data_IF_373622489703
#
_entry.id   IF_373622489703
#
_cell.length_a   1.000
_cell.length_b   1.000
_cell.length_c   1.000
_cell.angle_alpha   90.00
_cell.angle_beta   90.00
_cell.angle_gamma   90.00
#
_symmetry.space_group_name_H-M   'P 1'
#
loop_
_entity.id
_entity.type
_entity.pdbx_description
1 polymer ?
#
# COMPACT_ATOMS: atom_id res chain seq x y z
N UNK A 1 9.98 2.35 -6.40
CA UNK A 1 10.73 1.88 -7.14
C UNK A 1 12.18 1.78 -6.48
N UNK A 2 13.02 3.23 -6.61
CA UNK A 2 14.20 3.69 -6.61
C UNK A 2 14.63 3.56 -5.14
N UNK A 3 13.85 3.71 -4.12
CA UNK A 3 14.27 3.26 -2.58
C UNK A 3 14.23 2.05 -2.23
N UNK A 4 13.72 1.00 -2.73
CA UNK A 4 14.04 -0.42 -2.53
C UNK A 4 15.43 -0.79 -3.81
N UNK A 5 15.33 -0.32 -4.34
CA UNK A 5 16.87 -0.64 -5.58
C UNK A 5 18.06 -0.36 -4.88
N UNK A 6 17.88 1.08 -3.84
CA UNK A 6 19.07 1.51 -3.05
C UNK A 6 19.26 -0.06 -2.07
N UNK A 7 18.89 -0.52 -1.96
CA UNK A 7 18.85 -1.87 -0.89
C UNK A 7 19.15 -3.17 -1.65
N UNK A 8 19.48 -3.11 -3.04
CA UNK A 8 19.48 -4.25 -3.65
C UNK A 8 18.39 -5.19 -3.58
N UNK A 9 17.22 -4.69 -3.31
CA UNK A 9 16.43 -5.42 -3.96
C UNK A 9 15.51 -4.75 -5.23
N UNK A 10 14.68 -5.98 -6.09
CA UNK A 10 14.30 -6.17 -7.26
C UNK A 10 13.25 -5.78 -7.36
N UNK A 11 12.54 -4.62 -6.40
CA UNK A 11 10.60 -4.50 -7.45
C UNK A 11 10.62 -4.93 -8.48
N UNK A 12 9.02 -5.56 -8.87
CA UNK A 12 8.32 -5.99 -9.82
C UNK A 12 7.28 -4.96 -9.92
N UNK A 13 7.16 -4.24 -11.35
CA UNK A 13 5.65 -3.59 -11.32
C UNK A 13 5.11 -4.53 -12.39
N UNK A 14 4.01 -4.87 -12.03
CA UNK A 14 2.60 -5.61 -12.83
C UNK A 14 1.49 -4.63 -13.18
N UNK A 15 2.11 -4.36 -14.33
CA UNK A 15 0.69 -3.62 -15.45
C UNK A 15 -0.74 -4.11 -14.84
N UNK A 16 -1.84 -3.60 -14.20
CA UNK A 16 -3.08 -3.69 -13.90
C UNK A 16 -3.82 -2.70 -14.64
N UNK A 17 -3.77 -1.27 -14.52
CA UNK A 17 -4.36 -0.82 -15.94
C UNK A 17 -3.24 0.53 -16.48
N UNK A 18 -3.79 0.82 -17.65
CA UNK A 18 -2.58 1.90 -18.71
C UNK A 18 -1.95 2.50 -17.50
N UNK A 19 -0.43 2.53 -18.27
CA UNK A 19 0.60 2.90 -17.07
C UNK A 19 0.06 3.11 -15.87
N UNK A 20 -0.42 1.84 -15.35
CA UNK A 20 -0.57 2.11 -13.50
C UNK A 20 -0.38 0.19 -13.00
N UNK A 21 0.96 0.72 -12.90
CA UNK A 21 1.55 -0.93 -12.05
C UNK A 21 1.06 -1.16 -10.72
N UNK A 22 0.73 -1.79 -10.21
CA UNK A 22 1.12 -2.49 -9.13
C UNK A 22 3.01 -2.84 -8.81
N UNK A 23 3.42 -2.35 -7.70
CA UNK A 23 4.68 -2.78 -6.94
C UNK A 23 4.95 -3.74 -6.16
N UNK A 24 5.44 -5.10 -6.43
CA UNK A 24 5.76 -6.42 -6.22
C UNK A 24 6.97 -6.76 -5.33
N UNK A 25 7.51 -6.58 -4.28
CA UNK A 25 8.93 -6.73 -3.87
C UNK A 25 8.59 -8.29 -2.75
N UNK A 26 9.60 -8.94 -3.62
CA UNK A 26 9.86 -10.33 -2.54
C UNK A 26 10.96 -10.64 -1.78
N UNK A 27 11.61 -11.00 -0.61
CA UNK A 27 12.78 -11.42 -0.01
C UNK A 27 11.90 -12.88 0.47
N UNK A 28 13.43 -13.87 0.02
CA UNK A 28 12.71 -15.12 0.61
C UNK A 28 13.94 -15.37 1.53
N UNK A 29 13.18 -16.38 2.59
CA UNK A 29 14.05 -16.44 3.68
C UNK A 29 14.81 -17.62 3.37
N UNK A 30 15.94 -18.26 4.71
CA UNK A 30 17.04 -19.75 4.24
C UNK A 30 16.28 -20.53 4.38
N UNK A 31 15.05 -20.71 4.20
CA UNK A 31 14.22 -22.17 4.17
C UNK A 31 13.00 -22.10 3.72
N UNK A 32 12.09 -22.96 3.50
CA UNK A 32 10.76 -23.31 3.50
C UNK A 32 9.35 -22.69 4.33
N UNK A 33 8.84 -21.76 4.40
CA UNK A 33 7.54 -21.58 5.55
C UNK A 33 6.74 -20.41 5.28
N UNK A 34 6.34 -20.30 5.71
CA UNK A 34 4.87 -19.26 5.63
C UNK A 34 5.45 -17.92 4.93
N UNK A 35 4.32 -17.72 4.10
CA UNK A 35 4.32 -16.34 3.19
C UNK A 35 3.29 -15.64 3.66
N UNK A 36 4.19 -13.78 4.30
CA UNK A 36 3.37 -13.11 4.47
C UNK A 36 3.02 -11.75 3.60
N UNK A 37 2.20 -11.39 3.63
CA UNK A 37 2.16 -10.26 2.66
C UNK A 37 2.03 -8.94 3.09
N UNK A 38 2.75 -8.14 3.38
CA UNK A 38 2.78 -6.29 3.06
C UNK A 38 1.78 -5.99 2.05
N UNK A 39 0.55 -5.19 2.80
CA UNK A 39 -0.05 -4.98 1.06
C UNK A 39 -0.20 -3.11 1.45
N UNK A 40 -0.81 -2.24 1.16
CA UNK A 40 -0.96 -0.95 1.27
C UNK A 40 -1.00 -0.06 0.00
N UNK A 41 -1.87 1.08 -0.40
CA UNK A 41 -1.85 1.60 -1.48
C UNK A 41 -1.22 2.62 -2.40
N UNK A 42 -1.11 3.16 -3.13
CA UNK A 42 -0.52 3.86 -3.76
C UNK A 42 -0.97 5.26 -4.20
N UNK A 43 -2.45 5.33 -4.51
CA UNK A 43 -3.20 6.48 -4.60
C UNK A 43 -3.57 6.67 -3.67
N UNK A 44 -4.56 8.11 -3.68
CA UNK A 44 -4.64 9.00 -2.71
C UNK A 44 -6.02 9.79 -3.24
N UNK A 45 -7.03 9.55 -2.35
CA UNK A 45 -8.79 10.77 -3.09
C UNK A 45 -7.48 12.03 -3.30
N UNK A 46 -8.56 12.56 -4.03
CA UNK A 46 -7.85 14.25 -4.65
C UNK A 46 -8.08 15.30 -3.32
N UNK A 47 -7.30 16.45 -3.44
CA UNK A 47 -7.63 17.02 -3.03
C UNK A 47 -8.43 18.12 -3.06
N UNK A 48 -9.38 18.66 -1.91
CA UNK A 48 -10.25 19.53 -2.28
C UNK A 48 -10.47 20.78 -1.45
N UNK A 49 -11.07 21.89 -1.63
CA UNK A 49 -10.44 22.94 -1.85
C UNK A 49 -10.94 23.67 -0.41
N UNK A 50 -11.10 22.67 0.98
CA UNK A 50 -10.79 22.96 2.14
C UNK A 50 -9.33 22.54 3.10
N UNK A 51 -8.25 22.27 1.75
CA UNK A 51 -7.16 21.76 2.23
C UNK A 51 -5.95 22.78 1.48
N UNK A 52 -6.13 23.74 1.73
CA UNK A 52 -5.09 25.02 1.21
C UNK A 52 -4.04 24.79 2.45
N UNK A 53 -2.79 25.00 1.33
CA UNK A 53 -1.97 24.68 2.47
C UNK A 53 -1.17 23.76 2.41
N UNK A 54 -1.72 22.81 2.67
CA UNK A 54 -0.97 21.07 3.18
C UNK A 54 -0.53 20.40 1.33
N UNK A 55 -1.68 20.34 0.74
CA UNK A 55 -1.49 19.31 -1.06
C UNK A 55 -0.71 18.38 -0.38
N UNK A 56 0.18 18.15 -2.05
CA UNK A 56 1.08 17.27 -2.25
C UNK A 56 2.53 17.70 -1.17
N UNK A 57 2.94 18.74 -0.25
CA UNK A 57 4.08 19.82 0.17
C UNK A 57 5.09 18.89 0.53
N UNK A 58 4.73 17.23 0.85
CA UNK A 58 5.58 16.56 1.71
C UNK A 58 6.63 17.45 3.01
N UNK A 59 5.81 18.50 3.71
CA UNK A 59 6.56 18.79 4.56
C UNK A 59 6.96 18.42 5.88
N UNK A 60 7.94 18.38 6.42
CA UNK A 60 8.50 18.09 7.55
C UNK A 60 8.56 19.19 8.55
N UNK A 61 7.43 19.38 9.29
CA UNK A 61 7.09 20.33 10.58
C UNK A 61 6.96 19.54 11.88
N UNK A 62 7.55 20.23 12.97
CA UNK A 62 7.31 19.54 14.41
C UNK A 62 7.55 18.17 14.93
N UNK A 63 8.30 17.82 13.69
CA UNK A 63 8.28 16.35 13.55
C UNK A 63 7.02 15.26 13.05
N UNK A 64 6.70 15.99 11.92
CA UNK A 64 5.13 15.68 11.05
C UNK A 64 5.92 15.70 10.20
N UNK A 65 4.90 14.57 8.82
CA UNK A 65 5.07 14.66 7.52
C UNK A 65 3.94 15.37 7.29
N UNK A 66 3.57 16.20 6.67
CA UNK A 66 2.41 17.43 6.11
C UNK A 66 2.39 17.37 4.95
N UNK A 67 0.95 16.62 4.16
CA UNK A 67 0.48 16.32 2.51
C UNK A 67 -0.40 15.04 2.49
N UNK A 68 -1.09 14.99 1.78
CA UNK A 68 -2.23 13.91 1.00
C UNK A 68 -1.47 12.95 1.09
N UNK A 69 -2.12 12.01 1.45
CA UNK A 69 -1.49 10.48 1.56
C UNK A 69 0.06 10.26 2.52
N UNK A 70 -0.08 11.20 3.29
CA UNK A 70 1.21 10.86 4.71
C UNK A 70 0.50 9.69 5.46
N UNK A 71 -0.89 9.77 5.52
CA UNK A 71 -1.12 9.03 6.40
C UNK A 71 -1.79 8.04 6.16
N UNK A 72 -2.85 8.03 5.05
CA UNK A 72 -3.37 7.63 4.24
C UNK A 72 -2.95 7.28 2.89
N UNK A 73 -1.74 6.25 2.16
CA UNK A 73 -1.63 5.11 3.44
C UNK A 73 0.19 5.42 3.03
N UNK A 74 0.47 6.31 2.37
CA UNK A 74 2.18 6.01 2.02
C UNK A 74 3.03 5.95 3.13
N UNK A 75 2.62 6.45 3.93
CA UNK A 75 3.90 6.56 5.78
C UNK A 75 3.87 5.13 5.73
N UNK A 76 2.34 3.89 5.76
CA UNK A 76 2.53 2.95 5.99
C UNK A 76 3.59 2.35 4.97
N UNK A 77 3.13 2.41 3.74
CA UNK A 77 3.88 1.30 2.42
C UNK A 77 5.30 2.16 2.73
N UNK A 78 5.78 3.10 3.26
CA UNK A 78 7.38 3.42 3.17
C UNK A 78 7.92 2.61 4.58
N UNK A 79 7.05 2.51 5.80
CA UNK A 79 7.56 1.31 6.91
C UNK A 79 7.48 0.62 6.34
N UNK A 80 6.48 -0.12 5.55
CA UNK A 80 6.62 -1.70 5.21
C UNK A 80 8.08 -2.35 4.01
N UNK A 81 7.99 -1.06 3.23
CA UNK A 81 9.11 -1.01 2.53
C UNK A 81 10.93 -0.85 3.37
N UNK A 82 10.75 -0.11 4.52
CA UNK A 82 12.20 0.02 4.92
C UNK A 82 11.91 -1.27 5.99
N UNK A 83 10.84 -2.02 6.74
CA UNK A 83 11.10 -3.58 7.11
C UNK A 83 11.26 -4.09 6.11
N UNK A 84 11.19 -4.14 5.03
CA UNK A 84 11.50 -5.22 3.95
C UNK A 84 12.79 -5.27 3.44
N UNK A 85 13.53 -4.05 3.53
CA UNK A 85 15.06 -3.80 3.31
C UNK A 85 15.78 -4.39 4.28
N UNK A 86 15.22 -3.58 5.58
CA UNK A 86 15.96 -4.04 6.88
C UNK A 86 16.09 -5.47 6.64
N UNK A 87 14.96 -6.28 6.65
CA UNK A 87 14.90 -7.94 6.79
C UNK A 87 15.71 -8.69 5.70
N UNK A 88 15.88 -8.25 4.91
CA UNK A 88 16.87 -8.41 3.17
C UNK A 88 18.50 -8.20 3.87
N UNK A 89 18.64 -6.84 4.17
CA UNK A 89 19.94 -7.02 4.75
C UNK A 89 20.43 -7.50 5.47
N UNK A 90 19.97 -7.63 6.94
CA UNK A 90 20.05 -8.56 7.77
C UNK A 90 19.86 -9.67 7.61
N UNK A 91 19.31 -10.29 7.00
CA UNK A 91 19.62 -11.79 6.59
C UNK A 91 18.71 -12.65 7.43
N UNK A 92 17.29 -12.15 8.28
CA UNK A 92 16.60 -12.26 9.12
C UNK A 92 15.30 -12.87 9.09
N UNK A 93 15.21 -12.96 7.81
CA UNK A 93 14.17 -14.16 7.38
C UNK A 93 14.76 -15.44 7.45
N UNK A 94 15.00 -16.25 8.43
CA UNK A 94 15.17 -17.43 8.45
C UNK A 94 14.17 -18.92 7.69
N UNK A 95 12.87 -18.33 7.60
CA UNK A 95 12.36 -19.67 6.84
C UNK A 95 10.97 -18.40 5.94
N UNK A 96 10.49 -18.99 4.93
CA UNK A 96 9.51 -18.37 4.56
C UNK A 96 9.83 -17.41 3.55
N UNK A 97 8.83 -16.21 3.35
CA UNK A 97 8.55 -14.90 2.26
C UNK A 97 8.31 -14.34 2.86
N UNK A 98 8.47 -13.11 2.59
CA UNK A 98 7.97 -11.81 2.83
C UNK A 98 7.55 -10.93 1.91
N UNK A 99 6.33 -10.51 1.00
CA UNK A 99 5.78 -9.88 -0.09
C UNK A 99 5.20 -8.15 0.01
N UNK A 100 5.86 -7.59 -0.34
CA UNK A 100 5.74 -6.05 -0.21
C UNK A 100 4.96 -5.97 -1.39
N UNK A 101 3.47 -5.76 -1.57
CA UNK A 101 2.47 -5.11 -2.56
C UNK A 101 1.96 -3.95 -2.48
N UNK A 102 2.34 -2.79 -3.01
CA UNK A 102 2.34 -1.63 -3.22
C UNK A 102 0.87 -1.49 -4.45
N UNK A 103 -0.15 -1.15 -4.11
CA UNK A 103 -1.25 -1.43 -4.83
C UNK A 103 -1.60 0.07 -5.69
N UNK A 104 -2.32 -0.25 -6.30
CA UNK A 104 -2.87 0.98 -7.04
C UNK A 104 -4.73 0.98 -7.26
N UNK A 105 -5.26 2.25 -7.06
CA UNK A 105 -7.05 2.04 -7.18
C UNK A 105 -7.44 1.78 -5.63
N UNK A 106 -6.79 1.61 -4.59
CA UNK A 106 -7.74 1.72 -3.53
C UNK A 106 -8.93 2.11 -3.29
N UNK A 107 -8.73 3.53 -3.53
CA UNK A 107 -9.67 5.04 -2.84
C UNK A 107 -11.31 4.74 -3.59
N UNK A 108 -11.20 3.70 -4.66
CA UNK A 108 -12.07 4.22 -5.66
C UNK A 108 -12.55 2.66 -6.18
N UNK A 109 -12.35 1.69 -6.75
CA UNK A 109 -12.50 0.43 -7.46
C UNK A 109 -11.36 -0.90 -7.02
N UNK A 110 -10.26 -0.02 -6.21
CA UNK A 110 -9.78 -1.69 -5.38
C UNK A 110 -8.91 -2.39 -6.89
N UNK A 111 -8.98 -1.63 -7.83
CA UNK A 111 -8.01 -2.60 -9.12
C UNK A 111 -6.98 -3.46 -8.97
N UNK A 112 -5.99 -3.09 -8.38
CA UNK A 112 -4.54 -2.86 -8.02
C UNK A 112 -4.74 -4.35 -6.92
N UNK A 113 -5.95 -4.18 -5.88
CA UNK A 113 -5.65 -5.56 -4.99
C UNK A 113 -6.94 -6.71 -5.72
N UNK A 114 -7.46 -6.68 -6.41
CA UNK A 114 -8.35 -7.26 -7.50
C UNK A 114 -7.38 -8.19 -8.21
N UNK A 115 -6.83 -7.43 -8.90
CA UNK A 115 -5.74 -7.80 -9.72
C UNK A 115 -4.03 -8.78 -9.15
N UNK A 116 -4.27 -8.30 -7.94
CA UNK A 116 -3.53 -9.68 -7.10
C UNK A 116 -3.84 -10.37 -6.85
N UNK A 117 -5.31 -10.74 -6.11
CA UNK A 117 -5.86 -11.72 -6.02
C UNK A 117 -6.12 -12.83 -7.26
N UNK A 118 -6.52 -12.03 -8.45
CA UNK A 118 -7.09 -13.01 -9.50
C UNK A 118 -6.04 -13.35 -10.78
N UNK A 119 -4.83 -12.86 -10.32
CA UNK A 119 -3.50 -13.41 -11.00
C UNK A 119 -2.65 -14.83 -9.96
N UNK A 120 -4.03 -15.17 -9.00
CA UNK A 120 -3.44 -16.70 -8.44
C UNK A 120 -2.20 -16.12 -7.21
N UNK A 121 -2.18 -14.91 -6.60
CA UNK A 121 -1.18 -14.90 -5.38
C UNK A 121 -1.93 -15.34 -4.59
N UNK A 122 -1.08 -15.83 -3.66
CA UNK A 122 -1.63 -16.89 -2.37
C UNK A 122 -0.21 -16.15 -1.29
N UNK A 123 -0.77 -15.97 -0.15
CA UNK A 123 0.34 -15.24 1.22
C UNK A 123 -0.61 -16.40 2.50
N UNK A 124 0.06 -16.56 3.26
CA UNK A 124 -0.44 -17.27 4.66
C UNK A 124 -1.17 -16.64 5.89
N UNK A 125 -0.31 -15.40 5.35
CA UNK A 125 -1.04 -14.15 6.48
C UNK A 125 -0.61 -12.78 5.52
N UNK A 126 -1.51 -11.81 6.18
CA UNK A 126 -1.30 -10.71 5.40
C UNK A 126 -1.60 -9.08 6.36
N UNK A 127 -0.83 -8.69 6.07
CA UNK A 127 -0.64 -7.25 7.13
C UNK A 127 -1.29 -5.83 5.76
N UNK A 128 -2.00 -5.32 6.22
CA UNK A 128 -2.54 -4.24 5.37
C UNK A 128 -2.45 -2.81 6.42
N UNK A 129 -1.72 -1.97 5.78
CA UNK A 129 -0.94 -1.11 6.68
C UNK A 129 -1.97 0.32 6.84
N UNK A 130 -3.33 0.27 7.06
CA UNK A 130 -4.08 1.18 6.87
C UNK A 130 -4.41 2.32 8.25
N UNK A 131 -4.51 3.49 8.63
CA UNK A 131 -4.27 4.49 9.17
C UNK A 131 -5.35 4.03 10.71
N UNK A 132 -5.13 2.97 11.48
CA UNK A 132 -5.91 2.02 12.70
C UNK A 132 -5.18 2.92 13.96
N UNK A 133 -4.31 3.87 13.80
CA UNK A 133 -3.66 4.53 15.49
C UNK A 133 -2.65 3.48 15.91
N UNK A 134 -2.51 2.53 15.06
CA UNK A 134 -1.36 1.50 15.18
C UNK A 134 -2.00 0.55 16.33
N UNK A 135 -3.06 0.39 16.21
CA UNK A 135 -4.42 -0.84 16.84
C UNK A 135 -4.15 -1.73 15.56
N UNK A 136 -4.17 -3.28 15.97
CA UNK A 136 -4.66 -4.32 15.34
C UNK A 136 -6.05 -4.63 15.87
N UNK A 137 -6.45 -4.28 13.85
CA UNK A 137 -7.74 -4.17 13.74
C UNK A 137 -8.03 -5.84 12.95
N UNK A 138 -9.00 -7.08 13.48
CA UNK A 138 -8.97 -8.17 13.09
C UNK A 138 -10.06 -8.09 11.93
N UNK A 139 -10.77 -7.14 11.08
CA UNK A 139 -11.60 -6.93 10.40
C UNK A 139 -12.06 -5.56 9.58
N UNK A 140 -12.84 -5.36 9.01
CA UNK A 140 -13.63 -4.27 8.47
C UNK A 140 -14.95 -4.89 8.04
N UNK A 141 -16.08 -3.71 7.73
CA UNK A 141 -17.07 -3.16 7.51
C UNK A 141 -17.19 -3.30 5.97
N UNK A 142 -18.06 -3.72 5.05
CA UNK A 142 -17.92 -3.42 3.78
C UNK A 142 -18.44 -2.57 3.28
N UNK A 143 -18.07 -1.42 1.98
CA UNK A 143 -18.38 0.09 1.44
C UNK A 143 -19.33 -0.34 0.29
N UNK A 144 -20.09 0.17 0.27
CA UNK A 144 -20.97 0.57 -1.12
C UNK A 144 -21.05 1.63 -1.65
N UNK A 145 -20.74 2.20 -2.34
CA UNK A 145 -21.23 3.56 -3.61
C UNK A 145 -22.84 3.28 -3.66
N UNK A 146 -23.17 3.91 -3.40
CA UNK A 146 -25.00 4.74 -4.27
C UNK A 146 -25.10 6.11 -4.88
N UNK A 147 -25.60 6.06 -6.06
CA UNK A 147 -25.17 7.48 -6.54
C UNK A 147 -27.09 7.24 -6.81
N UNK A 148 -28.12 8.71 -6.38
CA UNK A 148 -29.16 9.11 -6.93
C UNK A 148 -29.22 10.04 -7.35
N UNK A 149 -29.71 9.93 -8.40
CA UNK A 149 -30.15 11.31 -9.50
C UNK A 149 -31.60 11.39 -9.24
N UNK A 150 -31.97 12.26 -8.97
CA UNK A 150 -32.80 13.18 -8.66
C UNK A 150 -33.40 14.00 -9.86
N UNK A 151 -34.63 14.10 -11.34
CA UNK A 151 -34.57 14.45 -11.91
C UNK A 151 -35.98 16.12 -11.22
N UNK A 152 -36.12 16.84 -11.72
CA UNK A 152 -36.91 18.08 -11.36
C UNK A 152 -37.07 19.00 -11.78
N UNK A 153 -38.30 19.94 -11.89
CA UNK A 153 -38.33 21.27 -12.71
C UNK A 153 -38.43 21.90 -10.66
N UNK A 154 -37.84 22.90 -11.14
CA UNK A 154 -37.79 23.87 -10.46
C UNK A 154 -38.73 25.09 -10.32
#
# INVERSE_FOLDING_TARGET
>A
NEFLARWDLRPELVEVADGRPNLLCTVEGGSPGPHLLLCGHTDTVPLNETDPGVGFSGRVEDGRLWGRGATDMKGAVAAMAAALAALYQTGRLSAGRMTLAAVIDEEIESLGAEHLIRSGFQADGAIVGEPTRNRVCIGHKGLEWLEMVFEGKA
#
